data_IF_768000344434
#
_entry.id   IF_768000344434
#
_cell.length_a   1.000
_cell.length_b   1.000
_cell.length_c   1.000
_cell.angle_alpha   90.00
_cell.angle_beta   90.00
_cell.angle_gamma   90.00
#
_symmetry.space_group_name_H-M   'P 1'
#
loop_
_entity.id
_entity.type
_entity.pdbx_description
1 polymer ?
#
# COMPACT_ATOMS: atom_id res chain seq x y z
N UNK A 1 18.33 15.57 -26.01
CA UNK A 1 18.92 15.84 -24.50
C UNK A 1 17.33 16.72 -23.74
N UNK A 2 16.85 17.51 -24.92
CA UNK A 2 15.00 17.92 -24.17
C UNK A 2 14.18 17.47 -24.08
N UNK A 3 14.05 15.17 -24.51
CA UNK A 3 13.59 14.41 -24.41
C UNK A 3 13.24 13.70 -23.05
N UNK A 4 14.28 13.44 -22.66
CA UNK A 4 14.72 12.55 -21.16
C UNK A 4 13.93 13.74 -20.02
N UNK A 5 13.07 14.82 -19.84
CA UNK A 5 13.00 15.62 -19.48
C UNK A 5 11.36 15.58 -18.96
N UNK A 6 10.71 15.30 -20.36
CA UNK A 6 9.38 15.48 -20.50
C UNK A 6 8.92 13.86 -20.46
N UNK A 7 9.94 12.94 -20.31
CA UNK A 7 9.14 11.48 -19.91
C UNK A 7 8.95 11.19 -18.33
N UNK A 8 10.00 12.03 -17.79
CA UNK A 8 10.10 11.69 -16.35
C UNK A 8 8.99 12.63 -15.12
N UNK A 9 8.69 13.89 -15.49
CA UNK A 9 8.11 14.61 -15.29
C UNK A 9 6.83 13.83 -15.14
N UNK A 10 6.06 13.20 -16.09
CA UNK A 10 4.72 12.28 -16.37
C UNK A 10 5.12 11.00 -15.32
N UNK A 11 6.21 10.20 -15.42
CA UNK A 11 6.30 8.87 -14.36
C UNK A 11 6.01 9.69 -13.32
N UNK A 12 6.95 10.62 -12.32
CA UNK A 12 6.46 10.85 -11.28
C UNK A 12 4.62 10.94 -10.94
N UNK A 13 4.50 11.72 -11.73
CA UNK A 13 2.74 12.28 -11.56
C UNK A 13 2.04 11.27 -11.73
N UNK A 14 2.26 10.18 -12.10
CA UNK A 14 1.15 9.40 -12.56
C UNK A 14 1.47 8.00 -12.15
N UNK A 15 2.73 7.49 -12.16
CA UNK A 15 3.24 6.08 -11.45
C UNK A 15 3.14 6.29 -9.83
N UNK A 16 4.37 7.30 -9.63
CA UNK A 16 4.55 7.21 -8.33
C UNK A 16 3.50 7.86 -7.31
N UNK A 17 2.35 8.89 -7.80
CA UNK A 17 1.04 9.01 -7.09
C UNK A 17 0.25 7.78 -6.68
N UNK A 18 0.64 6.80 -7.44
CA UNK A 18 -0.71 5.98 -7.60
C UNK A 18 0.20 4.64 -6.43
N UNK A 19 1.19 4.82 -6.90
CA UNK A 19 2.14 3.34 -5.58
C UNK A 19 1.93 4.37 -4.38
N UNK A 20 2.09 5.52 -4.00
CA UNK A 20 2.11 6.20 -2.99
C UNK A 20 0.36 6.13 -2.47
N UNK A 21 -0.72 6.35 -3.08
CA UNK A 21 -2.17 6.22 -2.68
C UNK A 21 -2.19 4.29 -2.66
N UNK A 22 -1.87 3.77 -3.27
CA UNK A 22 -1.98 2.34 -2.63
C UNK A 22 -1.29 2.28 -1.38
N UNK A 23 -0.23 2.11 -1.29
CA UNK A 23 0.52 2.15 -0.12
C UNK A 23 -0.18 3.11 0.77
N UNK A 24 -0.30 4.46 0.99
CA UNK A 24 -1.37 5.25 1.91
C UNK A 24 -3.02 4.32 1.98
N UNK A 25 -3.43 3.59 1.41
CA UNK A 25 -4.67 2.77 1.13
C UNK A 25 -4.18 1.32 2.45
N UNK A 26 -3.29 0.89 1.94
CA UNK A 26 -3.03 0.23 2.60
C UNK A 26 -2.63 0.57 4.62
N UNK A 27 -2.39 1.63 4.64
CA UNK A 27 -2.16 2.29 6.40
C UNK A 27 -3.69 2.36 6.78
N UNK A 28 -4.56 3.07 5.91
CA UNK A 28 -6.29 3.69 6.76
C UNK A 28 -7.02 2.60 6.90
N UNK A 29 -6.75 2.06 5.46
CA UNK A 29 -8.15 0.66 5.31
C UNK A 29 -8.26 0.08 6.34
N UNK A 30 -6.96 -0.68 6.56
CA UNK A 30 -7.19 -1.68 7.90
C UNK A 30 -7.27 -0.94 9.69
N UNK A 31 -6.58 -0.16 9.70
CA UNK A 31 -6.80 1.06 10.82
C UNK A 31 -8.30 1.44 11.23
N UNK A 32 -8.99 1.60 10.08
CA UNK A 32 -10.79 2.44 10.41
C UNK A 32 -11.59 1.21 10.23
N UNK A 33 -11.12 -0.09 9.76
CA UNK A 33 -11.44 -1.61 9.58
C UNK A 33 -11.11 -1.76 11.53
N UNK A 34 -10.28 -1.66 11.98
CA UNK A 34 -9.82 -1.95 13.32
C UNK A 34 -10.59 -1.52 14.19
N UNK A 35 -10.67 -0.12 14.06
CA UNK A 35 -11.19 1.15 14.98
C UNK A 35 -12.56 0.28 15.03
N UNK A 36 -13.54 0.72 14.12
CA UNK A 36 -14.86 0.21 13.80
C UNK A 36 -15.31 -0.93 13.95
N UNK A 37 -14.53 -2.06 13.80
CA UNK A 37 -14.32 -3.62 14.43
C UNK A 37 -14.23 -3.66 15.99
N UNK A 38 -13.32 -3.15 16.79
CA UNK A 38 -12.49 -3.07 18.13
C UNK A 38 -13.55 -2.83 19.09
N UNK A 39 -14.08 -0.78 18.57
CA UNK A 39 -15.00 -0.67 19.36
C UNK A 39 -16.25 -1.55 19.68
N UNK A 40 -16.99 -2.01 18.65
CA UNK A 40 -18.33 -2.92 18.62
C UNK A 40 -18.23 -4.20 19.30
N UNK A 41 -16.62 -4.77 18.96
CA UNK A 41 -16.69 -5.91 20.12
C UNK A 41 -16.46 -5.54 21.28
N UNK A 42 -15.97 -4.76 21.84
CA UNK A 42 -15.42 -3.74 23.35
C UNK A 42 -17.00 -3.51 23.85
N UNK A 43 -17.81 -3.28 23.22
CA UNK A 43 -19.23 -3.33 23.55
C UNK A 43 -20.03 -4.39 24.23
N UNK A 44 -20.09 -5.01 23.03
CA UNK A 44 -20.34 -6.26 23.22
C UNK A 44 -19.81 -7.57 24.32
N UNK A 45 -18.66 -7.36 24.84
CA UNK A 45 -18.21 -8.19 25.75
C UNK A 45 -17.82 -7.52 26.78
N UNK A 46 -17.94 -6.16 27.24
CA UNK A 46 -18.25 -5.23 28.44
C UNK A 46 -16.66 -5.63 29.28
N UNK A 47 -15.49 -5.68 28.58
CA UNK A 47 -14.32 -5.59 28.74
C UNK A 47 -13.76 -4.53 28.30
N UNK A 48 -12.82 -4.36 29.43
CA UNK A 48 -11.83 -2.89 29.19
C UNK A 48 -11.20 -2.78 27.93
N UNK A 49 -10.28 -1.97 27.61
CA UNK A 49 -9.95 -1.91 25.63
C UNK A 49 -8.92 -2.75 25.07
N UNK A 50 -9.06 -3.84 25.54
CA UNK A 50 -7.42 -4.98 25.69
C UNK A 50 -8.07 -6.08 24.05
N UNK A 51 -9.49 -5.62 23.72
CA UNK A 51 -9.66 -6.29 22.17
C UNK A 51 -9.48 -5.19 21.46
N UNK A 52 -10.02 -3.99 21.34
CA UNK A 52 -9.42 -2.80 20.64
C UNK A 52 -7.68 -3.23 20.49
N UNK A 53 -6.97 -3.39 21.21
CA UNK A 53 -5.48 -3.30 21.11
C UNK A 53 -5.57 -4.50 20.01
N UNK A 54 -5.41 -5.75 20.96
CA UNK A 54 -5.42 -6.56 19.84
C UNK A 54 -5.98 -6.73 18.74
N UNK A 55 -7.46 -5.90 18.22
CA UNK A 55 -7.66 -5.79 17.27
C UNK A 55 -7.18 -4.73 15.88
N UNK A 56 -6.34 -3.76 16.71
CA UNK A 56 -5.41 -2.91 16.38
C UNK A 56 -4.17 -3.33 15.68
N UNK A 57 -3.42 -4.23 16.68
CA UNK A 57 -2.24 -4.70 16.47
C UNK A 57 -2.37 -6.03 15.31
N UNK A 58 -3.64 -6.52 14.97
CA UNK A 58 -3.58 -7.98 13.83
C UNK A 58 -3.49 -7.00 12.84
N UNK A 59 -4.33 -5.49 12.68
CA UNK A 59 -4.58 -4.64 11.71
C UNK A 59 -3.47 -3.55 10.98
N UNK A 60 -2.31 -3.74 11.90
CA UNK A 60 -1.18 -3.24 11.70
C UNK A 60 -0.54 -4.21 10.97
N UNK A 61 -0.28 -5.05 11.61
CA UNK A 61 0.25 -6.79 11.00
C UNK A 61 -0.04 -6.97 9.40
N UNK A 62 -1.44 -6.34 9.15
CA UNK A 62 -1.97 -6.84 7.78
C UNK A 62 -1.39 -5.71 6.51
N UNK A 63 -1.55 -4.28 7.85
CA UNK A 63 -0.96 -3.16 7.00
C UNK A 63 0.51 -3.41 5.91
N UNK A 64 1.32 -3.71 7.17
CA UNK A 64 2.38 -3.85 6.82
C UNK A 64 2.93 -5.02 5.49
N UNK A 65 1.79 -6.34 6.37
CA UNK A 65 2.03 -7.52 4.88
C UNK A 65 1.48 -6.86 3.57
N UNK A 66 0.20 -6.19 3.63
CA UNK A 66 0.12 -5.59 2.22
C UNK A 66 0.68 -4.22 1.80
N UNK A 67 1.47 -3.75 2.32
CA UNK A 67 1.97 -2.77 1.69
C UNK A 67 3.77 -3.60 1.35
N UNK A 68 4.51 -3.98 2.02
CA UNK A 68 5.33 -5.59 1.41
C UNK A 68 5.34 -6.04 0.37
N UNK A 69 3.82 -6.75 0.22
CA UNK A 69 3.66 -7.38 -0.91
C UNK A 69 3.39 -6.34 -1.96
N UNK A 70 2.68 -5.10 -1.91
CA UNK A 70 2.52 -3.98 -2.98
C UNK A 70 3.53 -3.69 -3.46
N UNK A 71 4.62 -3.49 -2.84
CA UNK A 71 6.06 -2.61 -3.15
C UNK A 71 6.66 -4.02 -3.88
N UNK A 72 6.85 -5.07 -3.45
CA UNK A 72 7.71 -6.19 -4.03
C UNK A 72 6.61 -6.47 -5.62
N UNK A 73 5.23 -6.44 -5.65
CA UNK A 73 4.93 -6.44 -6.93
C UNK A 73 5.32 -5.33 -7.61
N UNK A 74 4.90 -4.00 -6.99
CA UNK A 74 5.90 -2.96 -7.86
C UNK A 74 7.14 -3.37 -8.26
N UNK A 75 7.97 -3.52 -7.48
CA UNK A 75 9.24 -3.46 -8.42
C UNK A 75 9.68 -4.94 -9.24
N UNK A 76 8.76 -6.04 -9.11
CA UNK A 76 8.90 -6.44 -10.22
C UNK A 76 8.12 -6.23 -11.75
N UNK A 77 7.19 -5.24 -11.73
CA UNK A 77 6.55 -4.88 -12.38
C UNK A 77 7.51 -4.05 -13.19
N UNK A 78 8.04 -3.25 -12.50
CA UNK A 78 8.87 -2.41 -13.15
C UNK A 78 10.10 -3.10 -13.72
N UNK A 79 10.84 -3.82 -13.21
CA UNK A 79 11.66 -4.66 -13.95
C UNK A 79 11.41 -5.55 -15.05
N UNK A 80 10.01 -5.62 -15.20
CA UNK A 80 9.81 -6.52 -16.23
C UNK A 80 9.20 -5.68 -17.39
N UNK A 81 8.84 -5.01 -16.91
CA UNK A 81 8.55 -3.54 -18.32
C UNK A 81 9.92 -3.17 -18.73
N UNK A 82 11.07 -2.35 -18.00
CA UNK A 82 12.47 -1.93 -18.39
C UNK A 82 12.91 -3.56 -19.26
N UNK A 83 12.98 -4.67 -18.89
CA UNK A 83 13.41 -5.57 -19.73
C UNK A 83 12.76 -6.19 -21.10
N UNK A 84 11.11 -6.13 -21.05
CA UNK A 84 10.68 -5.87 -22.24
C UNK A 84 10.89 -4.68 -23.58
N UNK A 85 11.46 -3.46 -23.10
CA UNK A 85 11.15 -2.40 -23.72
C UNK A 85 12.79 -2.28 -24.48
N UNK A 86 14.40 -3.25 -23.70
CA UNK A 86 15.04 -3.24 -24.47
C UNK A 86 15.11 -3.88 -25.29
N UNK A 87 14.01 -5.41 -25.42
CA UNK A 87 14.39 -6.42 -26.22
C UNK A 87 13.29 -5.65 -27.86
N UNK A 88 12.28 -5.05 -26.95
CA UNK A 88 11.79 -4.06 -28.77
C UNK A 88 12.44 -3.45 -29.56
N UNK A 89 13.53 -3.03 -28.49
CA UNK A 89 14.40 -1.79 -28.99
C UNK A 89 15.81 -2.47 -30.24
N UNK A 90 15.93 -3.67 -29.95
CA UNK A 90 16.98 -4.87 -30.76
C UNK A 90 16.27 -5.47 -32.10
#
# INVERSE_FOLDING_TARGET
MKDKQAQNSDYWRGEGLNLFVKLSSWIVMPILLAVWAGKRLDLKFNTEPKIFFATVGIAFIISIAGMIATAMKAMRETEKNNLKNEKIKK
#
